data_IF_661088240828
#
_entry.id   IF_661088240828
#
_cell.length_a   1.000
_cell.length_b   1.000
_cell.length_c   1.000
_cell.angle_alpha   90.00
_cell.angle_beta   90.00
_cell.angle_gamma   90.00
#
_symmetry.space_group_name_H-M   'P 1'
#
loop_
_entity.id
_entity.type
_entity.pdbx_description
1 polymer ?
#
# COMPACT_ATOMS: atom_id res chain seq x y z
N UNK A 1 -13.84 -13.08 1.00
CA UNK A 1 -12.84 -12.10 1.21
C UNK A 1 -12.86 -11.36 1.04
N UNK A 2 -11.88 -10.95 0.06
CA UNK A 2 -11.65 -8.74 -0.10
C UNK A 2 -12.99 -8.50 -0.70
N UNK A 3 -13.81 -9.36 -1.60
CA UNK A 3 -15.17 -8.61 -2.19
C UNK A 3 -15.95 -8.50 -0.74
N UNK A 4 -16.16 -9.13 0.47
CA UNK A 4 -16.60 -8.89 1.60
C UNK A 4 -16.46 -8.19 2.24
N UNK A 5 -15.51 -7.37 2.18
CA UNK A 5 -14.88 -6.71 2.87
C UNK A 5 -14.87 -4.79 2.16
N UNK A 6 -15.06 -5.66 0.67
CA UNK A 6 -15.55 -4.50 -0.12
C UNK A 6 -17.10 -3.94 0.22
N UNK A 7 -17.48 -4.95 0.30
CA UNK A 7 -19.02 -4.98 0.80
C UNK A 7 -19.16 -4.31 2.19
N UNK A 8 -18.24 -4.32 3.15
CA UNK A 8 -18.15 -4.10 4.37
C UNK A 8 -18.06 -2.97 4.44
N UNK A 9 -17.05 -2.26 3.42
CA UNK A 9 -17.29 -0.70 3.92
C UNK A 9 -17.83 0.27 2.81
N UNK A 10 -19.29 -0.54 2.30
CA UNK A 10 -20.00 0.09 1.05
C UNK A 10 -18.87 0.82 -0.04
N UNK A 11 -18.19 -0.21 -0.40
CA UNK A 11 -16.74 0.39 -1.70
C UNK A 11 -18.15 -0.51 -2.27
N UNK A 12 -17.60 -0.27 -3.68
CA UNK A 12 -18.62 -0.82 -5.33
C UNK A 12 -17.55 -1.85 -5.91
N UNK A 13 -17.31 -2.87 -5.29
CA UNK A 13 -16.42 -3.99 -6.63
C UNK A 13 -16.95 -3.84 -7.29
N UNK A 14 -15.70 -2.92 -8.49
CA UNK A 14 -15.48 -2.94 -9.66
C UNK A 14 -14.92 -4.34 -10.45
N UNK A 15 -15.13 -4.58 -11.47
CA UNK A 15 -14.38 -5.65 -12.05
C UNK A 15 -13.45 -6.39 -12.15
N UNK A 16 -12.21 -5.65 -11.48
CA UNK A 16 -11.20 -5.82 -10.35
C UNK A 16 -11.65 -5.62 -8.92
N UNK A 17 -11.88 -6.20 -7.99
CA UNK A 17 -12.14 -5.47 -6.80
C UNK A 17 -10.51 -5.21 -6.13
N UNK A 18 -11.26 -3.36 -5.91
CA UNK A 18 -10.01 -2.99 -5.04
C UNK A 18 -10.77 -2.44 -3.95
N UNK A 19 -9.85 -2.97 -2.75
CA UNK A 19 -10.33 -2.51 -0.93
C UNK A 19 -9.83 -1.17 -1.17
N UNK A 20 -10.12 0.24 -0.94
CA UNK A 20 -8.99 1.19 -0.61
C UNK A 20 -9.51 1.44 0.95
N UNK A 21 -8.60 1.33 1.86
CA UNK A 21 -8.44 1.81 3.06
C UNK A 21 -7.96 3.03 3.52
N UNK A 22 -8.45 3.92 3.99
CA UNK A 22 -7.69 5.09 4.74
C UNK A 22 -7.48 5.10 5.90
N UNK A 23 -6.07 5.00 6.55
CA UNK A 23 -5.22 4.83 7.67
C UNK A 23 -4.40 6.05 8.56
N UNK A 24 -4.66 7.00 8.82
CA UNK A 24 -4.35 7.96 9.53
C UNK A 24 -3.94 8.96 7.98
N UNK A 25 -2.72 9.41 7.65
CA UNK A 25 -2.28 10.01 6.27
C UNK A 25 -1.97 9.02 5.32
N UNK A 26 -1.93 7.41 5.85
CA UNK A 26 -1.94 6.63 4.18
C UNK A 26 -3.05 6.38 3.72
N UNK A 27 -3.58 6.29 2.55
CA UNK A 27 -4.45 5.14 1.48
C UNK A 27 -3.93 4.07 1.87
N UNK A 28 -4.13 2.79 1.59
CA UNK A 28 -3.84 1.46 1.58
C UNK A 28 -4.86 1.07 0.09
N UNK A 29 -4.62 0.99 -0.54
CA UNK A 29 -5.21 0.07 -2.31
C UNK A 29 -4.76 -1.08 -1.96
N UNK A 30 -5.54 -1.91 -1.83
CA UNK A 30 -5.35 -3.91 -1.76
C UNK A 30 -6.05 -4.28 -2.82
N UNK A 31 -5.54 -5.07 -3.81
CA UNK A 31 -6.16 -5.93 -4.86
C UNK A 31 -5.64 -8.08 -4.90
N UNK A 32 -6.09 -8.36 -6.03
CA UNK A 32 -5.35 -9.39 -5.76
C UNK A 32 -5.20 -9.59 -7.53
N UNK A 33 -3.69 -10.18 -7.00
CA UNK A 33 -3.09 -9.95 -8.47
C UNK A 33 -2.59 -11.61 -9.28
N UNK A 34 -2.96 -11.92 -9.86
CA UNK A 34 -2.87 -13.61 -10.05
C UNK A 34 -2.00 -13.66 -11.41
N UNK A 35 -1.37 -12.54 -12.08
CA UNK A 35 -0.27 -12.63 -13.19
C UNK A 35 1.44 -13.92 -12.68
N UNK A 36 1.82 -13.56 -11.88
CA UNK A 36 2.74 -13.95 -11.13
C UNK A 36 3.35 -14.68 -9.98
N UNK A 37 1.73 -15.97 -10.24
CA UNK A 37 0.97 -16.41 -8.64
C UNK A 37 0.07 -15.45 -8.06
N UNK A 38 -0.80 -16.41 -7.03
CA UNK A 38 -1.74 -15.59 -6.35
C UNK A 38 -1.38 -14.74 -5.29
N UNK A 39 -1.30 -13.46 -5.34
CA UNK A 39 -0.68 -12.47 -4.21
C UNK A 39 -1.99 -11.29 -4.11
N UNK A 40 -1.71 -10.86 -2.81
CA UNK A 40 -2.43 -9.46 -2.41
C UNK A 40 -0.96 -8.40 -2.48
N UNK A 41 -2.07 -8.11 -3.49
CA UNK A 41 -1.10 -6.82 -3.74
C UNK A 41 -1.71 -5.51 -2.86
N UNK A 42 -0.73 -4.69 -2.23
CA UNK A 42 -1.33 -3.51 -1.30
C UNK A 42 -0.15 -2.57 -2.02
N UNK A 43 -1.09 -1.23 -2.05
CA UNK A 43 -0.52 -0.15 -2.80
C UNK A 43 -0.45 0.48 -1.17
N UNK A 44 0.59 0.94 -0.17
CA UNK A 44 1.01 2.77 0.70
C UNK A 44 0.27 3.68 -0.67
N UNK A 45 0.02 4.51 -0.65
CA UNK A 45 -0.65 5.58 -0.65
C UNK A 45 0.04 6.78 0.41
N UNK A 46 1.24 7.35 -0.24
CA UNK A 46 1.47 8.35 0.97
C UNK A 46 1.04 9.81 0.87
N UNK A 47 0.73 10.82 1.22
CA UNK A 47 0.74 12.24 0.52
C UNK A 47 1.62 12.56 -0.08
N UNK A 48 0.91 13.91 -0.62
CA UNK A 48 1.71 14.39 -1.61
C UNK A 48 2.90 14.95 -1.04
N UNK A 49 4.10 15.51 -1.44
CA UNK A 49 5.55 16.16 -1.13
C UNK A 49 5.25 16.89 -2.20
N UNK A 50 5.42 17.95 -1.96
CA UNK A 50 5.39 19.57 -2.60
C UNK A 50 7.06 19.60 -3.13
N UNK A 51 7.60 19.39 -2.08
CA UNK A 51 9.42 20.05 -2.16
C UNK A 51 10.03 18.07 -3.01
N UNK A 52 9.08 17.03 -2.89
CA UNK A 52 10.03 15.59 -3.65
C UNK A 52 10.86 16.14 -4.94
N UNK A 53 9.96 16.55 -5.44
CA UNK A 53 10.55 16.49 -7.10
C UNK A 53 12.25 16.77 -6.97
N UNK A 54 12.79 17.26 -6.17
CA UNK A 54 14.18 17.61 -5.87
C UNK A 54 14.86 16.78 -5.38
N UNK A 55 14.35 15.62 -4.88
CA UNK A 55 15.12 14.43 -3.94
C UNK A 55 14.76 13.19 -4.64
N UNK A 56 14.87 13.66 -6.27
CA UNK A 56 14.83 11.90 -6.97
C UNK A 56 15.54 11.61 -7.16
N UNK A 57 16.72 11.27 -6.44
CA UNK A 57 18.05 10.55 -6.61
C UNK A 57 18.18 9.16 -5.32
N UNK A 58 16.94 8.87 -5.08
CA UNK A 58 16.88 7.77 -4.38
C UNK A 58 15.85 6.91 -5.08
N UNK A 59 16.72 6.02 -5.58
CA UNK A 59 15.77 4.82 -6.40
C UNK A 59 15.19 3.64 -5.40
N UNK A 60 14.56 2.97 -6.21
CA UNK A 60 13.16 2.08 -5.24
C UNK A 60 14.06 1.29 -3.61
N UNK A 61 13.64 1.93 -3.04
CA UNK A 61 13.73 1.56 -1.52
C UNK A 61 13.38 0.57 -1.17
N UNK A 62 13.99 -0.65 -0.88
CA UNK A 62 13.32 -1.66 -0.33
C UNK A 62 13.77 -2.00 1.49
N UNK A 63 12.06 -1.60 2.02
CA UNK A 63 12.37 -1.60 3.39
C UNK A 63 11.31 -2.55 4.23
N UNK A 64 11.69 -3.50 4.88
CA UNK A 64 10.52 -4.28 5.53
C UNK A 64 9.76 -5.32 4.81
N UNK A 65 9.95 -5.57 3.35
CA UNK A 65 8.97 -6.10 2.19
C UNK A 65 8.15 -5.38 1.78
N UNK A 66 8.63 -3.74 1.83
CA UNK A 66 7.38 -2.96 0.92
C UNK A 66 8.93 -2.20 -0.03
N UNK A 67 8.30 -2.11 -1.53
CA UNK A 67 9.54 -1.29 -2.39
C UNK A 67 8.41 -0.31 -2.34
N UNK A 68 9.25 0.60 -2.18
CA UNK A 68 8.78 2.32 -2.20
C UNK A 68 9.63 3.13 -3.39
N UNK A 69 8.25 3.69 -4.11
CA UNK A 69 8.08 4.57 -5.47
C UNK A 69 8.13 5.87 -5.71
N UNK A 70 8.98 6.32 -6.24
CA UNK A 70 8.07 7.70 -6.53
C UNK A 70 6.92 7.95 -7.95
N UNK A 71 5.69 7.81 -7.64
CA UNK A 71 4.23 8.29 -8.78
C UNK A 71 4.83 9.39 -9.21
N UNK A 72 5.46 10.02 -10.50
CA UNK A 72 5.64 10.88 -11.19
C UNK A 72 4.63 11.86 -11.22
N UNK A 73 3.36 11.00 -12.19
CA UNK A 73 2.35 11.87 -12.38
C UNK A 73 1.43 12.00 -11.27
N UNK A 74 1.25 11.74 -10.36
CA UNK A 74 0.72 11.76 -8.82
C UNK A 74 1.58 12.80 -7.91
N UNK A 75 2.67 13.02 -8.38
CA UNK A 75 3.65 13.92 -7.13
C UNK A 75 3.57 13.37 -5.83
N UNK A 76 3.70 12.02 -5.35
CA UNK A 76 3.70 11.45 -4.18
C UNK A 76 4.43 10.07 -3.98
N UNK A 77 5.07 9.79 -2.83
CA UNK A 77 5.65 8.18 -3.01
C UNK A 77 4.69 7.48 -2.52
N UNK A 78 4.69 5.98 -3.38
CA UNK A 78 4.00 4.96 -3.07
C UNK A 78 4.80 4.15 -2.56
N UNK A 79 4.30 2.86 -1.49
CA UNK A 79 4.79 1.49 -1.01
C UNK A 79 4.35 0.51 -1.64
N UNK A 80 4.90 -0.35 -2.18
CA UNK A 80 4.31 -1.55 -2.80
C UNK A 80 4.83 -2.76 -1.65
N UNK A 81 3.84 -3.88 -1.23
CA UNK A 81 4.07 -4.70 -1.01
C UNK A 81 3.39 -5.87 -1.51
N UNK A 82 3.76 -6.96 -1.47
CA UNK A 82 3.07 -8.41 -1.98
C UNK A 82 3.06 -9.33 -1.27
N UNK A 83 1.85 -9.72 -0.89
CA UNK A 83 1.47 -10.38 0.12
C UNK A 83 1.54 -12.09 -0.20
N UNK A 84 2.06 -13.33 -0.40
CA UNK A 84 1.72 -14.52 -1.26
C UNK A 84 0.06 -14.98 -0.39
N UNK A 85 -0.76 -15.25 -1.07
CA UNK A 85 -2.19 -15.51 -1.06
C UNK A 85 -2.23 -16.92 0.02
N UNK A 86 -1.07 -17.52 -0.29
CA UNK A 86 -1.27 -19.47 0.43
C UNK A 86 -0.55 -18.86 2.46
N UNK A 87 -0.25 -17.60 2.36
CA UNK A 87 0.15 -16.88 3.74
C UNK A 87 -0.87 -16.62 4.48
N UNK A 88 -1.89 -16.11 3.82
CA UNK A 88 -3.22 -15.37 4.39
C UNK A 88 -4.13 -16.63 4.99
N UNK A 89 -4.25 -16.93 6.09
CA UNK A 89 -4.64 -17.92 6.78
C UNK A 89 -6.58 -17.69 6.54
N UNK A 90 -6.92 -16.68 6.50
CA UNK A 90 -8.17 -15.98 6.44
C UNK A 90 -8.29 -14.04 6.68
N UNK A 91 -9.30 -13.75 6.59
CA UNK A 91 -9.65 -12.15 6.80
C UNK A 91 -9.37 -11.56 7.35
N UNK A 92 -8.84 -12.27 8.55
CA UNK A 92 -8.25 -11.41 9.25
C UNK A 92 -6.39 -11.24 9.12
N UNK A 93 -6.04 -12.51 8.71
CA UNK A 93 -4.82 -12.10 8.43
C UNK A 93 -4.16 -10.93 7.21
N UNK A 94 -5.97 -10.94 6.24
CA UNK A 94 -5.23 -9.93 5.20
C UNK A 94 -5.54 -8.95 5.82
N UNK A 95 -6.50 -8.78 6.77
CA UNK A 95 -6.21 -7.14 7.30
C UNK A 95 -5.04 -6.68 7.92
N UNK A 96 -4.54 -7.54 8.77
CA UNK A 96 -3.39 -7.86 9.78
C UNK A 96 -2.29 -7.26 8.63
N UNK A 97 -1.93 -7.69 7.46
CA UNK A 97 -1.28 -7.33 6.35
C UNK A 97 -1.38 -6.13 5.86
N UNK A 98 -2.93 -5.62 5.57
CA UNK A 98 -3.32 -4.12 4.89
C UNK A 98 -2.56 -3.30 6.52
N UNK A 99 -2.85 -3.38 7.51
CA UNK A 99 -2.54 -2.50 8.97
C UNK A 99 -1.10 -2.36 8.72
N UNK A 100 -0.34 -3.66 8.74
CA UNK A 100 1.04 -3.51 8.64
C UNK A 100 1.84 -2.87 7.67
N UNK A 101 1.05 -2.96 6.69
CA UNK A 101 1.71 -2.31 5.63
C UNK A 101 1.67 -0.73 5.61
N UNK A 102 0.34 -0.20 6.13
CA UNK A 102 0.12 1.40 6.21
C UNK A 102 1.55 1.43 7.62
N UNK A 103 1.42 0.40 8.72
CA UNK A 103 2.12 1.57 9.93
C UNK A 103 4.05 1.38 9.51
N UNK A 104 4.02 0.13 8.31
CA UNK A 104 5.53 0.86 7.92
C UNK A 104 5.26 1.93 7.08
N UNK A 105 4.10 2.27 5.80
CA UNK A 105 4.41 3.30 5.27
C UNK A 105 4.55 4.45 6.20
N UNK A 106 3.97 4.49 7.40
CA UNK A 106 3.80 6.04 8.17
C UNK A 106 4.84 6.32 8.77
N UNK A 107 6.16 5.25 9.14
CA UNK A 107 7.21 4.78 9.89
C UNK A 107 8.27 5.45 8.65
N UNK A 108 8.00 5.02 7.79
CA UNK A 108 8.97 5.66 6.54
C UNK A 108 8.62 6.75 6.10
N UNK A 109 7.29 7.61 5.88
CA UNK A 109 7.29 8.93 5.95
C UNK A 109 7.57 9.89 7.12
N UNK A 110 7.47 9.04 8.59
CA UNK A 110 7.95 10.10 9.47
C UNK A 110 9.41 10.15 9.58
N UNK A 111 10.16 8.96 9.29
CA UNK A 111 11.87 9.44 9.17
C UNK A 111 12.17 9.86 7.58
N UNK A 112 11.26 10.29 6.99
CA UNK A 112 11.53 11.33 5.90
C UNK A 112 11.60 12.27 6.46
N UNK A 113 10.33 12.81 7.21
CA UNK A 113 10.07 13.95 7.38
C UNK A 113 11.07 14.57 8.31
N UNK A 114 11.39 13.52 9.09
CA UNK A 114 12.20 14.18 10.55
C UNK A 114 13.65 13.69 10.38
N UNK A 115 14.14 13.57 9.02
CA UNK A 115 15.62 13.39 8.17
C UNK A 115 16.03 14.35 7.46
N UNK A 116 15.29 15.54 7.55
CA UNK A 116 15.47 16.48 6.28
C UNK A 116 16.41 18.05 7.22
#
# INVERSE_FOLDING_TARGET
MLRELIALTGQVAGTVPVLELQLGEVLTRTTVQVADGHHLLITAVLPRDEDAGQALQAGAAAEAEIEYLWHADEGRHIGLRRVALATLADERGLMDAILETADLAAAWLERRRGGA
#
